data_IF_284903274267
#
_entry.id   IF_284903274267
#
_cell.length_a   1.000
_cell.length_b   1.000
_cell.length_c   1.000
_cell.angle_alpha   90.00
_cell.angle_beta   90.00
_cell.angle_gamma   90.00
#
_symmetry.space_group_name_H-M   'P 1'
#
loop_
_entity.id
_entity.type
_entity.pdbx_description
1 polymer ?
#
# COMPACT_ATOMS: atom_id res chain seq x y z
N UNK A 1 -21.03 31.39 4.78
CA UNK A 1 -21.21 30.09 4.41
C UNK A 1 -19.65 29.95 4.48
N UNK A 2 -18.17 29.79 3.83
CA UNK A 2 -17.26 29.30 3.51
C UNK A 2 -16.13 29.51 4.73
N UNK A 3 -16.03 30.91 5.57
CA UNK A 3 -15.54 30.98 6.43
C UNK A 3 -15.75 30.18 7.74
N UNK A 4 -17.38 29.90 7.68
CA UNK A 4 -17.86 29.31 9.13
C UNK A 4 -17.32 27.91 8.96
N UNK A 5 -17.40 27.11 8.17
CA UNK A 5 -17.28 25.59 7.97
C UNK A 5 -15.56 25.63 8.27
N UNK A 6 -14.89 27.04 8.00
CA UNK A 6 -13.80 26.61 8.38
C UNK A 6 -13.21 26.64 9.75
N UNK A 7 -13.78 27.18 10.22
CA UNK A 7 -13.78 27.14 11.75
C UNK A 7 -14.15 26.49 12.46
N UNK A 8 -15.05 26.17 11.80
CA UNK A 8 -16.07 25.02 12.64
C UNK A 8 -14.84 23.46 12.53
N UNK A 9 -14.47 23.09 11.19
CA UNK A 9 -13.65 22.38 11.38
C UNK A 9 -12.61 22.72 12.15
N UNK A 10 -11.48 23.81 12.30
CA UNK A 10 -10.41 24.20 12.96
C UNK A 10 -11.04 24.05 14.94
N UNK A 11 -12.38 23.97 15.18
CA UNK A 11 -12.36 24.08 16.21
C UNK A 11 -12.88 22.19 16.60
N UNK A 12 -13.11 21.62 15.49
CA UNK A 12 -12.86 20.29 15.64
C UNK A 12 -11.51 19.32 16.12
N UNK A 13 -10.37 20.62 14.93
CA UNK A 13 -9.25 19.80 15.05
C UNK A 13 -8.66 20.41 16.44
N UNK A 14 -8.85 21.53 17.25
CA UNK A 14 -8.79 21.81 18.20
C UNK A 14 -9.26 20.92 19.36
N UNK A 15 -10.12 20.55 19.73
CA UNK A 15 -11.02 19.37 20.04
C UNK A 15 -9.90 18.06 20.38
N UNK A 16 -9.90 17.55 19.08
CA UNK A 16 -9.44 16.29 18.39
C UNK A 16 -7.65 16.47 19.15
N UNK A 17 -6.90 17.33 18.99
CA UNK A 17 -5.83 17.36 19.72
C UNK A 17 -5.60 17.48 20.91
N UNK A 18 -6.67 18.36 22.07
CA UNK A 18 -6.81 17.93 23.05
C UNK A 18 -7.35 16.69 23.88
N UNK A 19 -7.83 16.13 22.74
CA UNK A 19 -8.38 14.58 22.74
C UNK A 19 -7.19 13.53 23.18
N UNK A 20 -6.31 14.03 22.46
CA UNK A 20 -5.06 13.04 22.32
C UNK A 20 -4.11 13.58 23.57
N UNK A 21 -4.64 14.98 23.45
CA UNK A 21 -3.38 15.60 24.91
C UNK A 21 -3.61 15.54 26.25
N UNK A 22 -5.16 15.11 26.08
CA UNK A 22 -5.75 14.67 27.57
C UNK A 22 -4.87 13.63 28.46
N UNK A 23 -5.01 13.69 29.49
CA UNK A 23 -3.61 13.77 30.13
C UNK A 23 -4.10 11.68 30.12
N UNK A 24 -4.35 11.46 29.77
CA UNK A 24 -4.43 9.52 29.78
C UNK A 24 -3.89 8.61 28.59
N UNK A 25 -3.71 9.42 27.53
CA UNK A 25 -3.02 8.33 26.47
C UNK A 25 -1.89 8.93 25.69
N UNK A 26 -0.86 9.63 25.79
CA UNK A 26 0.27 9.81 25.61
C UNK A 26 1.70 9.69 27.25
N UNK A 27 0.47 10.43 28.32
CA UNK A 27 0.93 9.77 29.61
C UNK A 27 1.21 8.32 30.00
N UNK A 28 -0.14 7.88 29.71
CA UNK A 28 -0.25 6.47 29.77
C UNK A 28 0.79 5.16 29.17
N UNK A 29 0.99 5.68 27.84
CA UNK A 29 2.02 4.97 27.04
C UNK A 29 3.61 5.41 27.49
N UNK A 30 3.61 5.96 28.11
CA UNK A 30 5.09 6.79 28.91
C UNK A 30 4.82 6.19 30.64
N UNK A 31 3.96 5.46 30.80
CA UNK A 31 3.84 4.54 32.27
C UNK A 31 4.75 3.67 32.17
N UNK A 32 5.42 3.39 33.46
CA UNK A 32 6.24 1.94 33.87
C UNK A 32 5.53 0.73 34.14
N UNK A 33 4.21 1.07 34.01
CA UNK A 33 3.35 -0.39 34.49
C UNK A 33 2.61 -0.82 32.96
N UNK A 34 3.39 -2.16 32.37
CA UNK A 34 3.01 -2.39 31.42
C UNK A 34 1.32 -3.00 31.19
N UNK A 35 0.52 -3.12 32.36
CA UNK A 35 -0.88 -3.31 32.32
C UNK A 35 -1.27 -1.87 31.87
N UNK A 36 -1.05 -0.55 32.69
CA UNK A 36 -1.50 0.26 31.84
C UNK A 36 -0.97 0.72 30.31
N UNK A 37 -0.15 0.22 30.01
CA UNK A 37 0.76 0.97 28.89
C UNK A 37 -0.14 0.06 27.73
N UNK A 38 -0.52 -1.45 27.68
CA UNK A 38 -1.26 -1.88 26.90
C UNK A 38 -2.59 -1.63 27.00
N UNK A 39 -3.47 -1.11 28.28
CA UNK A 39 -4.43 -0.69 28.05
C UNK A 39 -4.70 0.53 26.96
N UNK A 40 -3.94 0.84 27.32
CA UNK A 40 -4.03 2.17 26.83
C UNK A 40 -3.47 2.05 25.07
N UNK A 41 -2.36 1.18 24.55
CA UNK A 41 -2.89 0.61 23.31
C UNK A 41 -3.81 -0.21 22.96
N UNK A 42 -4.66 -1.26 23.36
CA UNK A 42 -6.12 -1.53 22.97
C UNK A 42 -6.92 -0.27 22.86
N UNK A 43 -7.06 0.76 23.80
CA UNK A 43 -7.59 2.01 23.75
C UNK A 43 -7.31 2.71 22.48
N UNK A 44 -6.29 2.84 22.20
CA UNK A 44 -5.77 3.60 20.95
C UNK A 44 -6.05 2.63 19.71
N UNK A 45 -5.55 1.28 19.68
CA UNK A 45 -5.97 0.56 18.30
C UNK A 45 -7.86 0.51 18.31
N UNK A 46 -8.21 0.35 19.19
CA UNK A 46 -10.24 0.27 18.76
C UNK A 46 -10.29 2.09 18.14
N UNK A 47 -9.99 3.03 18.72
CA UNK A 47 -10.23 4.18 18.30
C UNK A 47 -9.59 4.78 16.90
N UNK A 48 -8.37 3.77 16.65
CA UNK A 48 -8.12 4.21 15.14
C UNK A 48 -8.53 3.36 14.33
N UNK A 49 -9.51 2.16 14.88
CA UNK A 49 -10.51 1.23 13.87
C UNK A 49 -11.49 2.09 13.92
N UNK A 50 -12.41 2.28 14.66
CA UNK A 50 -13.55 3.48 14.45
C UNK A 50 -13.38 4.96 13.91
N UNK A 51 -11.90 4.90 13.99
CA UNK A 51 -11.37 6.61 12.50
C UNK A 51 -11.48 5.80 11.21
N UNK A 52 -11.23 4.72 11.34
CA UNK A 52 -11.03 3.65 9.83
C UNK A 52 -12.32 3.44 9.44
N UNK A 53 -12.94 3.40 9.88
CA UNK A 53 -14.69 2.78 9.97
C UNK A 53 -15.45 4.59 9.63
N UNK A 54 -14.83 5.46 10.01
CA UNK A 54 -15.64 6.63 10.21
C UNK A 54 -14.91 7.55 8.99
N UNK A 55 -13.19 7.96 8.64
CA UNK A 55 -13.19 8.48 7.78
C UNK A 55 -13.25 7.23 6.40
N UNK A 56 -14.26 7.97 5.81
CA UNK A 56 -15.12 8.14 4.37
C UNK A 56 -14.05 9.92 4.35
N UNK A 57 -14.00 10.42 5.11
CA UNK A 57 -13.62 11.70 5.45
C UNK A 57 -12.26 11.87 4.34
N UNK A 58 -12.56 12.47 3.37
CA UNK A 58 -11.83 13.25 2.23
C UNK A 58 -10.13 13.95 2.15
N UNK A 59 -9.28 12.39 1.61
CA UNK A 59 -8.37 12.74 1.79
C UNK A 59 -8.55 13.80 0.49
N UNK A 60 -8.17 15.44 1.06
CA UNK A 60 -8.22 16.09 -0.46
C UNK A 60 -6.74 16.33 -0.60
N UNK A 61 -6.54 15.52 -1.41
CA UNK A 61 -4.69 16.15 -2.37
C UNK A 61 -5.61 17.31 -2.82
N UNK A 62 -4.24 18.13 -2.06
CA UNK A 62 -4.40 19.67 -2.73
C UNK A 62 -3.34 19.43 -4.25
N UNK A 63 -4.30 18.89 -5.11
CA UNK A 63 -3.35 19.19 -6.33
C UNK A 63 -4.06 19.90 -7.10
N UNK A 64 -3.16 21.56 -7.42
CA UNK A 64 -3.45 22.11 -7.82
C UNK A 64 -4.12 23.03 -8.29
N UNK A 65 -5.56 23.45 -8.38
CA UNK A 65 -6.17 23.91 -8.92
C UNK A 65 -6.89 24.26 -10.37
N UNK A 66 -6.60 23.47 -11.74
CA UNK A 66 -6.98 23.54 -12.52
C UNK A 66 -8.78 23.91 -13.00
N UNK A 67 -8.85 25.07 -12.95
CA UNK A 67 -10.31 25.58 -13.24
C UNK A 67 -11.07 25.50 -14.05
N UNK A 68 -11.37 24.23 -14.69
CA UNK A 68 -11.93 23.27 -15.04
C UNK A 68 -13.26 23.06 -14.50
N UNK A 69 -14.39 23.47 -14.47
CA UNK A 69 -15.78 22.83 -14.49
C UNK A 69 -16.36 22.86 -12.65
N UNK A 70 -17.01 23.69 -12.14
CA UNK A 70 -17.45 23.97 -10.93
C UNK A 70 -18.58 23.26 -10.54
N UNK A 71 -19.22 21.86 -11.02
CA UNK A 71 -20.19 21.03 -10.80
C UNK A 71 -20.05 20.10 -10.73
N UNK A 72 -18.64 19.09 -10.76
CA UNK A 72 -18.73 18.27 -10.70
C UNK A 72 -19.33 17.53 -9.20
N UNK A 73 -20.23 16.86 -9.33
CA UNK A 73 -20.66 16.30 -8.18
C UNK A 73 -19.68 15.66 -7.12
N UNK A 74 -19.72 16.34 -6.00
CA UNK A 74 -18.77 15.75 -4.66
C UNK A 74 -18.57 14.23 -4.65
N UNK A 75 -19.98 13.38 -4.82
CA UNK A 75 -20.71 12.23 -4.57
C UNK A 75 -20.13 11.09 -5.05
N UNK A 76 -19.70 11.83 -6.85
CA UNK A 76 -18.99 10.72 -7.75
C UNK A 76 -17.35 10.86 -7.33
N UNK A 77 -16.72 11.36 -6.87
CA UNK A 77 -15.22 11.69 -6.93
C UNK A 77 -14.98 10.38 -5.72
N UNK A 78 -15.93 10.18 -4.13
CA UNK A 78 -15.44 9.34 -3.30
C UNK A 78 -16.03 7.69 -4.57
N UNK A 79 -16.38 7.71 -5.16
CA UNK A 79 -16.86 6.36 -5.67
C UNK A 79 -15.75 6.24 -6.57
N UNK A 80 -15.44 6.85 -7.21
CA UNK A 80 -13.99 6.93 -8.01
C UNK A 80 -12.77 6.81 -7.56
N UNK A 81 -12.61 7.13 -6.09
CA UNK A 81 -11.71 6.63 -5.12
C UNK A 81 -11.66 5.77 -4.56
N UNK A 82 -12.84 5.28 -4.30
CA UNK A 82 -13.16 3.96 -3.73
C UNK A 82 -12.40 2.63 -4.50
N UNK A 83 -13.18 2.36 -5.47
CA UNK A 83 -12.70 1.70 -6.93
C UNK A 83 -11.13 1.64 -7.29
N UNK A 84 -10.48 3.14 -7.05
CA UNK A 84 -8.76 3.16 -7.19
C UNK A 84 -8.28 2.52 -6.48
N UNK A 85 -8.80 2.83 -5.43
CA UNK A 85 -7.85 2.17 -3.87
C UNK A 85 -8.15 1.21 -3.97
N UNK A 86 -9.00 0.39 -4.39
CA UNK A 86 -9.40 -1.15 -4.29
C UNK A 86 -8.35 -2.03 -5.26
N UNK A 87 -8.46 -1.36 -6.78
CA UNK A 87 -7.46 -1.53 -7.78
C UNK A 87 -6.65 -1.19 -7.97
N UNK A 88 -5.45 -0.25 -7.43
CA UNK A 88 -4.30 -0.23 -6.67
C UNK A 88 -4.12 -1.39 -6.00
N UNK A 89 -4.67 -1.98 -4.97
CA UNK A 89 -4.59 -2.85 -3.64
C UNK A 89 -4.66 -4.07 -4.47
N UNK A 90 -5.28 -4.50 -5.76
CA UNK A 90 -5.56 -5.44 -6.12
C UNK A 90 -4.19 -5.89 -7.27
N UNK A 91 -3.83 -4.65 -7.87
CA UNK A 91 -2.90 -4.68 -8.53
C UNK A 91 -1.30 -4.85 -7.60
N UNK A 92 -1.26 -4.28 -6.46
CA UNK A 92 -0.23 -4.43 -5.65
C UNK A 92 -0.24 -6.22 -5.40
N UNK A 93 -1.10 -7.09 -4.55
CA UNK A 93 -1.47 -8.39 -4.74
C UNK A 93 -0.89 -8.99 -5.60
N UNK A 94 -1.42 -8.62 -7.10
CA UNK A 94 -1.06 -9.51 -8.29
C UNK A 94 0.59 -9.30 -8.33
N UNK A 95 1.21 -8.11 -8.28
CA UNK A 95 2.63 -8.14 -8.12
C UNK A 95 3.69 -9.39 -7.90
N UNK A 96 2.95 -8.73 -6.22
CA UNK A 96 3.73 -9.22 -5.51
C UNK A 96 3.30 -10.89 -5.58
N UNK A 97 2.34 -11.26 -6.51
CA UNK A 97 2.49 -13.03 -6.51
C UNK A 97 3.02 -13.31 -7.76
N UNK A 98 3.26 -12.31 -8.65
CA UNK A 98 3.92 -12.81 -10.13
C UNK A 98 5.53 -13.00 -9.90
N UNK A 99 6.16 -11.59 -8.99
CA UNK A 99 6.92 -11.67 -8.30
C UNK A 99 7.46 -13.18 -7.52
N UNK A 100 6.47 -13.64 -6.83
CA UNK A 100 7.27 -14.71 -6.22
C UNK A 100 7.40 -16.23 -6.86
N UNK A 101 6.59 -15.98 -8.09
CA UNK A 101 6.13 -17.23 -9.45
C UNK A 101 7.66 -16.93 -9.59
N UNK A 102 7.89 -15.95 -10.53
CA UNK A 102 9.44 -15.46 -11.46
C UNK A 102 10.51 -15.82 -10.61
N UNK A 103 10.64 -15.59 -9.02
CA UNK A 103 11.29 -16.43 -8.23
C UNK A 103 11.71 -17.60 -8.30
N UNK A 104 10.39 -18.21 -8.32
CA UNK A 104 10.40 -20.04 -8.43
C UNK A 104 10.94 -20.51 -9.46
N UNK A 105 10.48 -19.77 -10.87
CA UNK A 105 11.03 -20.03 -11.89
C UNK A 105 12.48 -19.62 -12.11
N UNK A 106 12.74 -19.02 -11.79
CA UNK A 106 14.30 -18.45 -11.91
C UNK A 106 15.05 -19.48 -10.83
N UNK A 107 14.97 -20.04 -9.56
CA UNK A 107 15.64 -20.83 -9.76
C UNK A 107 15.07 -22.37 -10.05
N UNK A 108 14.07 -22.67 -10.45
CA UNK A 108 13.72 -24.23 -11.46
C UNK A 108 14.75 -23.62 -12.49
N UNK A 109 14.93 -22.81 -13.16
CA UNK A 109 16.08 -22.39 -14.21
C UNK A 109 17.17 -22.64 -14.25
N UNK A 110 17.50 -22.05 -13.02
CA UNK A 110 18.87 -22.20 -12.17
C UNK A 110 19.82 -23.57 -11.91
N UNK A 111 18.75 -24.57 -11.68
CA UNK A 111 19.01 -25.82 -10.99
C UNK A 111 18.99 -26.46 -12.39
N UNK A 112 18.40 -26.39 -13.37
CA UNK A 112 18.25 -26.97 -14.93
C UNK A 112 19.83 -26.37 -15.62
N UNK A 113 20.17 -24.94 -15.05
CA UNK A 113 21.57 -24.63 -15.68
C UNK A 113 22.49 -25.52 -14.76
N UNK A 114 22.36 -25.57 -13.86
CA UNK A 114 23.47 -26.63 -13.07
C UNK A 114 23.71 -27.88 -13.43
N UNK A 115 22.42 -28.56 -13.68
CA UNK A 115 22.49 -29.73 -14.44
C UNK A 115 22.73 -30.24 -15.64
N UNK A 116 23.15 -29.03 -16.50
CA UNK A 116 23.53 -28.75 -18.19
C UNK A 116 22.49 -28.50 -19.23
N UNK A 117 20.78 -29.15 -18.23
CA UNK A 117 20.05 -28.90 -19.05
C UNK A 117 19.24 -27.35 -19.60
N UNK A 118 20.55 -26.73 -20.71
CA UNK A 118 20.48 -25.40 -21.11
C UNK A 118 18.95 -25.09 -21.75
N UNK A 119 18.20 -25.83 -22.62
CA UNK A 119 17.21 -25.83 -23.45
C UNK A 119 15.94 -25.71 -22.05
N UNK A 120 15.95 -26.42 -20.99
CA UNK A 120 15.10 -26.87 -19.99
C UNK A 120 15.13 -25.07 -19.23
N UNK A 121 16.55 -24.57 -19.15
CA UNK A 121 16.78 -23.33 -18.45
C UNK A 121 15.93 -22.45 -19.09
N UNK A 122 16.27 -22.30 -20.69
CA UNK A 122 15.81 -20.96 -21.45
C UNK A 122 14.22 -21.10 -21.43
N UNK A 123 13.70 -22.14 -21.31
CA UNK A 123 12.64 -22.18 -21.65
C UNK A 123 11.75 -21.51 -19.86
N UNK A 124 12.69 -22.05 -18.54
CA UNK A 124 12.26 -21.66 -17.35
C UNK A 124 12.15 -20.27 -17.08
N UNK A 125 13.70 -19.39 -17.86
CA UNK A 125 13.44 -18.32 -18.00
C UNK A 125 12.66 -17.30 -18.93
N UNK A 126 11.90 -17.93 -19.57
CA UNK A 126 10.91 -17.73 -20.88
C UNK A 126 9.89 -17.36 -19.77
N UNK A 127 9.39 -18.39 -19.53
CA UNK A 127 8.01 -18.57 -18.42
C UNK A 127 8.05 -17.60 -17.30
N UNK A 128 9.03 -16.91 -16.63
CA UNK A 128 9.70 -16.41 -15.46
C UNK A 128 9.26 -14.75 -15.95
N UNK A 129 10.11 -14.66 -17.30
CA UNK A 129 9.76 -13.46 -17.89
C UNK A 129 8.36 -12.65 -18.15
N UNK A 130 7.44 -14.19 -18.83
CA UNK A 130 6.03 -13.73 -18.95
C UNK A 130 5.18 -13.29 -17.89
N UNK A 131 6.10 -13.73 -16.68
CA UNK A 131 5.16 -13.47 -15.42
C UNK A 131 5.69 -12.30 -14.91
N UNK A 132 6.86 -11.56 -14.89
CA UNK A 132 7.57 -10.50 -14.56
C UNK A 132 8.33 -9.96 -15.86
N UNK A 133 7.80 -9.01 -16.57
CA UNK A 133 8.82 -8.68 -17.97
C UNK A 133 10.33 -7.90 -17.25
N UNK A 134 9.69 -7.10 -16.41
CA UNK A 134 10.84 -6.29 -15.71
C UNK A 134 11.51 -6.94 -15.05
N UNK A 135 12.21 -7.88 -14.57
CA UNK A 135 12.82 -8.81 -14.18
C UNK A 135 14.58 -9.13 -14.90
N UNK A 136 15.18 -7.70 -14.87
CA UNK A 136 16.69 -7.92 -15.72
C UNK A 136 16.89 -9.16 -15.44
N UNK A 137 17.51 -9.92 -14.26
CA UNK A 137 18.34 -11.14 -13.77
C UNK A 137 18.22 -11.66 -14.76
N UNK A 138 16.51 -12.28 -15.04
CA UNK A 138 16.21 -13.22 -15.58
C UNK A 138 16.62 -13.41 -17.12
N UNK A 139 16.61 -12.05 -18.30
CA UNK A 139 17.41 -11.78 -19.00
C UNK A 139 18.85 -12.27 -19.37
N UNK A 140 19.74 -11.85 -18.36
CA UNK A 140 20.74 -11.75 -18.15
C UNK A 140 21.01 -13.66 -18.10
N UNK A 141 19.88 -14.49 -17.33
CA UNK A 141 20.07 -15.56 -16.88
C UNK A 141 19.85 -15.96 -18.13
N UNK A 142 18.83 -15.83 -18.81
CA UNK A 142 18.49 -16.61 -20.03
C UNK A 142 20.20 -16.25 -21.60
N UNK A 143 20.57 -15.14 -21.29
CA UNK A 143 21.76 -14.75 -22.11
C UNK A 143 22.88 -15.62 -22.01
N UNK A 144 23.41 -15.57 -20.97
CA UNK A 144 24.41 -16.58 -20.52
C UNK A 144 23.78 -17.73 -20.61
N UNK A 145 22.56 -18.78 -20.42
CA UNK A 145 22.27 -20.37 -21.32
C UNK A 145 22.94 -19.98 -22.78
N UNK A 146 22.39 -19.03 -23.53
CA UNK A 146 22.12 -19.66 -24.90
C UNK A 146 23.93 -18.75 -25.51
N UNK A 147 24.81 -18.48 -24.33
CA UNK A 147 25.99 -19.19 -25.20
C UNK A 147 27.23 -20.11 -24.84
N UNK A 148 26.04 -20.68 -23.79
CA UNK A 148 26.38 -22.30 -22.87
C UNK A 148 26.26 -23.55 -23.81
N UNK A 149 24.85 -22.76 -24.46
CA UNK A 149 24.89 -23.68 -25.72
C UNK A 149 25.13 -24.66 -26.68
#
# INVERSE_FOLDING_TARGET
>A
MAGEEQEEDFQRFLRRVDEISKPNLVQGLNSPDPAVKEKIIAETEKRLHDQETSKEEEIKTIVNRTVINTQASVRGVFSLKLKLYADAKERAKQRKRNEHLANALKEKGNDAFRKGDYDIAIQRYTEGLEKLKDKQELYTNRAQVSMWK
#
